data_IF_412564950071
#
_entry.id   IF_412564950071
#
_cell.length_a   1.000
_cell.length_b   1.000
_cell.length_c   1.000
_cell.angle_alpha   90.00
_cell.angle_beta   90.00
_cell.angle_gamma   90.00
#
_symmetry.space_group_name_H-M   'P 1'
#
loop_
_entity.id
_entity.type
_entity.pdbx_description
1 polymer ?
#
# COMPACT_ATOMS: atom_id res chain seq x y z
N UNK A 1 1.54 11.16 22.48
CA UNK A 1 1.22 9.94 21.31
C UNK A 1 2.50 10.07 20.61
N UNK A 2 3.47 8.80 20.85
CA UNK A 2 4.68 8.76 20.05
C UNK A 2 4.85 8.50 18.82
N UNK A 3 4.93 9.31 18.16
CA UNK A 3 5.44 9.48 16.20
C UNK A 3 6.42 8.38 16.46
N UNK A 4 6.35 7.60 15.01
CA UNK A 4 7.08 6.44 14.95
C UNK A 4 8.28 6.97 13.73
N UNK A 5 9.12 7.64 13.88
CA UNK A 5 9.91 8.31 13.15
C UNK A 5 11.09 7.05 12.78
N UNK A 6 10.90 6.46 12.02
CA UNK A 6 11.85 4.85 11.90
C UNK A 6 13.57 5.36 10.82
N UNK A 7 14.40 6.04 11.06
CA UNK A 7 14.98 6.16 10.29
C UNK A 7 16.09 4.96 9.54
N UNK A 8 15.42 4.32 9.68
CA UNK A 8 15.69 2.64 9.06
C UNK A 8 15.20 2.99 7.33
N UNK A 9 16.15 2.28 6.56
CA UNK A 9 15.23 2.24 5.36
C UNK A 9 13.89 1.17 5.24
N UNK A 10 13.16 1.77 5.02
CA UNK A 10 11.78 1.39 5.53
C UNK A 10 11.29 -0.06 4.41
N UNK A 11 11.52 -0.97 4.78
CA UNK A 11 11.33 -2.63 4.23
C UNK A 11 9.31 -2.85 4.01
N UNK A 12 9.44 -3.57 3.20
CA UNK A 12 7.73 -4.00 2.77
C UNK A 12 7.90 -5.25 2.92
N UNK A 13 7.06 -5.61 4.33
CA UNK A 13 6.89 -7.34 4.91
C UNK A 13 5.46 -7.64 4.42
N UNK A 14 5.19 -8.89 3.69
CA UNK A 14 4.15 -9.11 3.96
C UNK A 14 3.33 -10.03 4.89
N UNK A 15 1.94 -9.66 5.44
CA UNK A 15 1.39 -9.87 6.39
C UNK A 15 -0.08 -10.64 5.87
N UNK A 16 -0.64 -11.58 6.22
CA UNK A 16 -1.64 -12.37 6.24
C UNK A 16 -2.81 -11.66 7.13
N UNK A 17 -3.90 -11.28 6.87
CA UNK A 17 -5.38 -10.98 7.35
C UNK A 17 -6.03 -11.77 6.83
N UNK A 18 -7.07 -12.41 7.77
CA UNK A 18 -8.65 -13.01 7.88
C UNK A 18 -9.70 -11.98 7.54
N UNK A 19 -10.55 -11.57 6.30
CA UNK A 19 -10.91 -10.59 6.26
C UNK A 19 -12.23 -11.52 5.67
N UNK A 20 -13.83 -10.25 6.12
CA UNK A 20 -15.31 -10.53 5.30
C UNK A 20 -14.66 -10.86 3.63
N UNK A 21 -15.07 -12.07 3.28
CA UNK A 21 -15.48 -11.88 1.95
C UNK A 21 -15.81 -10.82 0.81
N UNK A 22 -17.23 -9.95 1.58
CA UNK A 22 -17.20 -9.09 0.88
C UNK A 22 -16.63 -7.89 0.90
N UNK A 23 -15.48 -7.65 1.33
CA UNK A 23 -14.97 -6.40 2.12
C UNK A 23 -13.34 -6.85 1.03
N UNK A 24 -13.17 -8.23 0.66
CA UNK A 24 -12.15 -8.46 -0.27
C UNK A 24 -12.60 -8.07 -1.39
N UNK A 25 -13.56 -8.32 -1.98
CA UNK A 25 -14.60 -8.30 -3.20
C UNK A 25 -14.79 -6.56 -3.47
N UNK A 26 -15.22 -6.31 -2.61
CA UNK A 26 -15.31 -4.49 -3.07
C UNK A 26 -14.43 -4.11 -3.33
N UNK A 27 -13.17 -4.28 -2.04
CA UNK A 27 -11.65 -3.86 -2.45
C UNK A 27 -11.18 -4.11 -3.78
N UNK A 28 -11.16 -4.93 -4.39
CA UNK A 28 -10.61 -5.35 -5.25
C UNK A 28 -11.36 -4.57 -6.63
N UNK A 29 -12.61 -4.31 -6.65
CA UNK A 29 -13.58 -3.80 -7.67
C UNK A 29 -13.61 -2.46 -7.60
N UNK A 30 -12.69 -1.36 -6.36
CA UNK A 30 -12.29 -0.30 -5.76
C UNK A 30 -11.22 -0.31 -6.43
N UNK A 31 -10.16 -0.93 -6.83
CA UNK A 31 -9.25 -1.17 -6.89
C UNK A 31 -8.37 -1.20 -8.39
N UNK A 32 -9.36 -2.00 -8.78
CA UNK A 32 -9.57 -1.63 -10.61
C UNK A 32 -10.32 -0.53 -10.82
N UNK A 33 -11.28 0.11 -10.42
CA UNK A 33 -11.78 1.29 -10.64
C UNK A 33 -10.76 2.59 -10.66
N UNK A 34 -9.36 2.32 -9.57
CA UNK A 34 -8.64 3.52 -9.54
C UNK A 34 -7.67 2.68 -10.83
N UNK A 35 -7.42 1.75 -10.94
CA UNK A 35 -6.15 1.38 -11.84
C UNK A 35 -5.16 1.01 -11.13
N UNK A 36 -5.35 0.30 -9.76
CA UNK A 36 -4.23 0.01 -9.50
C UNK A 36 -4.34 -1.08 -8.20
N UNK A 37 -3.33 -1.69 -7.92
CA UNK A 37 -3.23 -3.24 -7.31
C UNK A 37 -4.58 -2.82 -5.64
N UNK A 38 -4.61 -3.81 -5.53
CA UNK A 38 -5.63 -4.47 -4.05
C UNK A 38 -4.70 -4.15 -3.22
N UNK A 39 -3.20 -4.65 -2.92
CA UNK A 39 -2.37 -3.97 -2.36
C UNK A 39 -1.85 -2.83 -1.97
N UNK A 40 -2.12 -1.93 -2.99
CA UNK A 40 -1.30 -0.70 -3.18
C UNK A 40 -2.41 0.29 -2.44
N UNK A 41 -3.60 -0.07 -3.23
CA UNK A 41 -4.73 0.94 -2.36
C UNK A 41 -4.83 0.62 -0.65
N UNK A 42 -4.50 -0.73 -0.53
CA UNK A 42 -4.52 -1.28 1.10
C UNK A 42 -3.35 -0.32 1.62
N UNK A 43 -2.40 -0.42 1.06
CA UNK A 43 -1.28 0.36 1.71
C UNK A 43 -1.58 1.86 1.61
N UNK A 44 -1.85 2.54 0.51
CA UNK A 44 -2.26 4.01 0.24
C UNK A 44 -3.19 4.42 1.61
N UNK A 45 -4.24 3.67 1.71
CA UNK A 45 -5.52 3.79 2.78
C UNK A 45 -4.83 3.99 4.09
N UNK A 46 -4.28 2.79 4.36
CA UNK A 46 -3.95 2.46 5.61
C UNK A 46 -2.63 3.48 5.82
N UNK A 47 -1.91 4.00 5.83
CA UNK A 47 -1.31 4.49 5.41
C UNK A 47 -1.23 5.94 5.83
N UNK A 48 -2.19 7.06 4.78
CA UNK A 48 -3.21 7.69 4.98
C UNK A 48 -4.03 8.11 5.97
N UNK A 49 -4.52 7.42 6.40
CA UNK A 49 -4.94 6.73 7.72
C UNK A 49 -4.27 7.15 9.41
N UNK A 50 -3.47 6.15 9.09
CA UNK A 50 -2.66 6.77 9.89
C UNK A 50 -1.63 7.94 10.03
N UNK A 51 -1.24 8.96 9.14
CA UNK A 51 -1.21 10.22 8.92
C UNK A 51 -2.52 11.21 9.78
N UNK A 52 -3.26 10.93 9.31
CA UNK A 52 -4.77 11.54 9.49
C UNK A 52 -4.45 11.30 11.48
N UNK A 53 -4.49 10.23 11.76
CA UNK A 53 -4.53 9.86 13.45
C UNK A 53 -3.42 10.05 13.81
N UNK A 54 -2.48 10.82 13.26
CA UNK A 54 -1.17 11.14 14.33
C UNK A 54 0.14 10.31 14.15
N UNK A 55 -0.05 8.76 13.82
CA UNK A 55 0.87 7.71 14.40
C UNK A 55 1.67 7.69 13.26
N UNK A 56 1.70 8.36 11.86
CA UNK A 56 2.75 8.43 10.97
C UNK A 56 2.98 9.99 10.97
N UNK A 57 4.25 10.20 10.72
CA UNK A 57 4.32 12.00 10.73
C UNK A 57 3.77 12.55 9.55
N UNK A 58 3.29 13.39 9.24
CA UNK A 58 2.65 14.29 8.50
C UNK A 58 3.62 14.48 6.90
N UNK A 59 4.84 14.19 7.28
CA UNK A 59 5.74 15.14 6.60
C UNK A 59 6.51 13.60 6.11
N UNK A 60 5.84 12.25 6.65
CA UNK A 60 6.60 11.04 5.93
C UNK A 60 5.86 10.54 5.00
N UNK A 61 6.60 10.40 3.12
CA UNK A 61 6.39 9.94 2.24
C UNK A 61 5.89 8.25 2.27
N UNK A 62 5.23 8.35 1.38
CA UNK A 62 4.93 6.87 0.85
C UNK A 62 6.26 5.96 0.41
N UNK A 63 5.78 4.60 0.68
CA UNK A 63 7.27 4.14 -0.43
C UNK A 63 7.11 3.80 -1.59
N UNK A 64 7.91 4.82 -3.10
CA UNK A 64 8.07 4.26 -3.65
C UNK A 64 7.23 3.44 -4.56
N UNK A 65 6.39 3.25 -6.26
CA UNK A 65 6.00 2.07 -6.56
C UNK A 65 7.49 1.21 -6.55
N UNK A 66 7.15 -0.05 -6.51
CA UNK A 66 8.09 -0.69 -6.87
C UNK A 66 8.41 -1.16 -8.44
N UNK A 67 9.35 -0.63 -9.23
CA UNK A 67 9.53 -0.46 -10.37
C UNK A 67 9.30 -2.51 -11.22
N UNK A 68 8.27 -2.69 -10.99
CA UNK A 68 8.38 -4.33 -11.26
C UNK A 68 7.57 -4.70 -12.64
N UNK A 69 7.57 -4.08 -13.60
CA UNK A 69 7.19 -4.01 -15.00
C UNK A 69 7.86 -4.81 -16.23
N UNK A 70 8.48 -5.89 -16.33
CA UNK A 70 9.28 -6.48 -17.18
C UNK A 70 7.76 -7.19 -18.12
N UNK A 71 7.28 -6.24 -18.80
CA UNK A 71 6.66 -6.73 -19.97
C UNK A 71 7.08 -5.95 -21.35
N UNK A 72 7.82 -7.08 -22.11
CA UNK A 72 8.33 -7.05 -23.50
C UNK A 72 10.02 -6.76 -24.13
N UNK A 73 10.62 -7.83 -23.81
CA UNK A 73 11.24 -7.66 -24.70
C UNK A 73 11.54 -9.48 -25.01
N UNK A 74 10.75 -10.01 -25.34
CA UNK A 74 10.73 -11.11 -25.93
C UNK A 74 11.12 -11.15 -27.42
N UNK A 75 12.18 -11.07 -27.65
CA UNK A 75 12.73 -11.13 -29.44
C UNK A 75 11.95 -11.82 -30.47
N UNK A 76 11.38 -11.86 -31.04
CA UNK A 76 11.25 -12.73 -32.15
C UNK A 76 11.67 -12.34 -33.53
#
# INVERSE_FOLDING_TARGET
MTAIVLMAERQRKTRTYRLDTLVIDAWNELAKKRGISANRLLEITMFDMAKEEGIISPDTERLGETRGGDFSQQKS
#
